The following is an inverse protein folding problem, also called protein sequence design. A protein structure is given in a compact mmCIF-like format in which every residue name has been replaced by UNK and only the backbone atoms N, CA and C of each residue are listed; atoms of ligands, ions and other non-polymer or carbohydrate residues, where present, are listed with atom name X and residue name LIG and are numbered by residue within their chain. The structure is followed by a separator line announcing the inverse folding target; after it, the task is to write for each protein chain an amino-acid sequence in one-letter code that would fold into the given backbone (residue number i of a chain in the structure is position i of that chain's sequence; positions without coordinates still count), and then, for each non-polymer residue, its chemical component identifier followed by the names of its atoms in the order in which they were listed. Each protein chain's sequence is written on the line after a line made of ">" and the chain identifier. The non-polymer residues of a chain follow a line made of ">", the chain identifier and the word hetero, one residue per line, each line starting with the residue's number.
data_IF_348353369773
#
_entry.id   IF_348353369773
#
_cell.length_a   1.000
_cell.length_b   1.000
_cell.length_c   1.000
_cell.angle_alpha   90.00
_cell.angle_beta   90.00
_cell.angle_gamma   90.00
#
_symmetry.space_group_name_H-M   'P 1'
#
loop_
_entity.id
_entity.type
_entity.pdbx_description
1 polymer ?
#
# COMPACT_ATOMS: atom_id res chain seq x y z
N UNK A 1 -23.60 -18.66 -6.99
CA UNK A 1 -23.28 -17.60 -7.85
C UNK A 1 -22.81 -16.18 -7.07
N UNK A 2 -21.72 -15.51 -7.55
CA UNK A 2 -21.30 -14.43 -6.84
C UNK A 2 -21.65 -12.84 -7.19
N UNK A 3 -23.02 -12.50 -6.94
CA UNK A 3 -23.31 -11.52 -7.17
C UNK A 3 -22.87 -9.92 -6.30
N UNK A 4 -22.67 -9.13 -6.60
CA UNK A 4 -22.26 -7.97 -5.81
C UNK A 4 -21.27 -8.81 -4.50
N UNK A 5 -20.82 -9.34 -4.74
CA UNK A 5 -19.33 -9.82 -3.68
C UNK A 5 -18.32 -8.87 -3.80
N UNK A 6 -18.01 -8.34 -3.13
CA UNK A 6 -16.61 -7.14 -3.40
C UNK A 6 -15.36 -7.98 -2.89
N UNK A 7 -14.16 -7.88 -3.12
CA UNK A 7 -13.11 -8.42 -2.64
C UNK A 7 -12.94 -9.90 -3.34
N UNK A 8 -11.30 -10.21 -2.73
CA UNK A 8 -10.55 -11.42 -3.50
C UNK A 8 -10.58 -11.95 -1.71
N UNK A 9 -11.09 -13.44 -2.05
CA UNK A 9 -10.98 -14.38 -1.28
C UNK A 9 -9.36 -15.01 -0.98
N UNK A 10 -8.58 -14.94 -1.80
CA UNK A 10 -7.20 -15.53 -2.22
C UNK A 10 -6.91 -16.91 -1.06
N UNK A 11 -7.73 -17.78 -1.22
CA UNK A 11 -7.61 -18.97 -0.61
C UNK A 11 -7.28 -19.15 0.54
N UNK A 12 -7.96 -17.93 1.55
CA UNK A 12 -7.63 -17.92 3.22
C UNK A 12 -8.47 -17.52 3.69
N UNK A 13 -9.11 -17.82 5.23
CA UNK A 13 -9.74 -17.53 5.95
C UNK A 13 -9.52 -16.10 6.14
N UNK A 14 -10.56 -15.29 7.27
CA UNK A 14 -10.72 -13.97 7.36
C UNK A 14 -9.46 -13.73 7.83
N UNK A 15 -8.89 -14.13 8.75
CA UNK A 15 -7.97 -13.73 9.78
C UNK A 15 -6.64 -14.02 9.33
N UNK A 16 -6.18 -14.65 8.67
CA UNK A 16 -5.29 -14.40 7.63
C UNK A 16 -4.69 -13.99 6.49
N UNK A 17 -6.16 -13.64 5.77
CA UNK A 17 -6.21 -12.29 4.81
C UNK A 17 -6.19 -11.32 5.18
N UNK A 18 -6.87 -11.07 6.72
CA UNK A 18 -6.19 -10.09 7.17
C UNK A 18 -5.19 -9.68 7.42
N UNK A 19 -4.29 -10.60 7.48
CA UNK A 19 -2.69 -10.53 8.37
C UNK A 19 -2.09 -10.23 7.41
N UNK A 20 -2.36 -10.86 6.19
CA UNK A 20 -1.84 -10.59 4.78
C UNK A 20 -1.44 -9.18 3.99
N UNK A 21 -2.57 -8.84 4.83
CA UNK A 21 -3.12 -7.58 4.07
C UNK A 21 -1.93 -6.48 5.13
N UNK A 22 -2.43 -6.65 6.17
CA UNK A 22 -1.25 -5.82 7.10
C UNK A 22 0.18 -6.03 7.30
N UNK A 23 0.68 -7.24 6.92
CA UNK A 23 1.96 -7.35 6.33
C UNK A 23 2.27 -6.73 4.84
N UNK A 24 1.62 -6.97 3.60
CA UNK A 24 1.79 -6.48 2.64
C UNK A 24 1.93 -4.99 2.39
N UNK A 25 0.88 -4.33 3.29
CA UNK A 25 0.53 -3.04 3.37
C UNK A 25 1.86 -1.97 4.38
N UNK A 26 2.15 -2.63 5.14
CA UNK A 26 3.18 -1.88 5.99
C UNK A 26 4.46 -2.59 5.43
N UNK A 27 4.90 -3.69 5.04
CA UNK A 27 5.86 -4.04 3.88
C UNK A 27 6.05 -2.64 2.87
N UNK A 28 5.18 -2.56 2.45
CA UNK A 28 4.97 -1.51 0.94
C UNK A 28 5.06 -0.04 1.30
N UNK A 29 4.70 0.52 2.88
CA UNK A 29 4.76 1.88 2.76
C UNK A 29 6.47 1.96 3.68
N UNK A 30 6.96 1.06 4.41
CA UNK A 30 8.51 0.54 4.84
C UNK A 30 9.79 0.51 3.62
N UNK A 31 9.26 -0.20 2.88
CA UNK A 31 10.45 -0.13 1.24
C UNK A 31 9.92 0.21 0.62
N UNK A 32 8.85 1.17 0.33
CA UNK A 32 8.38 1.73 -0.89
C UNK A 32 7.97 1.79 -2.32
N UNK A 33 8.39 -0.40 -2.02
CA UNK A 33 7.91 -0.87 -3.45
C UNK A 33 8.44 -2.66 -2.75
N UNK A 34 7.24 -3.23 -3.22
CA UNK A 34 7.09 -4.62 -3.21
C UNK A 34 6.97 -5.42 -4.28
N UNK A 35 7.62 -6.72 -4.52
CA UNK A 35 7.25 -7.69 -5.51
C UNK A 35 6.26 -8.75 -4.84
N UNK A 36 5.19 -8.88 -5.65
CA UNK A 36 3.76 -9.83 -5.10
C UNK A 36 2.92 -10.55 -6.10
N UNK A 37 1.94 -11.46 -6.29
CA UNK A 37 1.50 -11.86 -6.95
C UNK A 37 0.49 -10.81 -7.49
N UNK A 38 -0.56 -10.40 -8.71
CA UNK A 38 -1.01 -9.81 -9.65
C UNK A 38 -2.07 -9.35 -8.44
N UNK A 39 -2.54 -11.15 -8.18
CA UNK A 39 -3.58 -10.87 -7.07
C UNK A 39 -3.68 -10.49 -5.82
N UNK A 40 -2.39 -10.51 -5.25
CA UNK A 40 -2.38 -9.98 -3.93
C UNK A 40 -2.48 -8.50 -4.13
N UNK A 41 -1.54 -7.77 -5.32
CA UNK A 41 -1.08 -6.62 -5.14
C UNK A 41 -2.84 -5.69 -5.73
N UNK A 42 -3.22 -6.57 -6.65
CA UNK A 42 -5.17 -5.53 -6.93
C UNK A 42 -5.44 -5.79 -5.39
N UNK A 43 -5.59 -6.67 -4.77
CA UNK A 43 -6.79 -6.64 -3.70
C UNK A 43 -5.99 -5.58 -2.43
N UNK A 44 -4.65 -5.42 -2.57
CA UNK A 44 -4.42 -4.06 -1.50
C UNK A 44 -4.30 -3.10 -1.64
N UNK A 45 -4.83 -2.74 -3.36
CA UNK A 45 -4.29 -1.28 -4.05
C UNK A 45 -5.18 -0.24 -3.00
N UNK A 46 -6.89 -0.84 -2.88
CA UNK A 46 -7.58 -0.01 -2.67
C UNK A 46 -7.48 0.29 -1.42
N UNK A 47 -7.09 -0.51 0.16
CA UNK A 47 -6.83 -0.90 1.18
C UNK A 47 -5.52 0.47 1.35
N UNK A 48 -4.32 0.51 0.80
CA UNK A 48 -3.76 1.35 0.73
C UNK A 48 -3.97 2.89 0.28
N UNK A 49 -5.04 2.86 -0.63
CA UNK A 49 -5.14 4.14 -0.75
C UNK A 49 -6.16 4.79 0.27
N UNK A 50 -7.16 4.11 0.85
CA UNK A 50 -7.59 4.20 2.06
C UNK A 50 -7.08 4.64 3.48
N UNK A 51 -6.17 4.04 3.56
CA UNK A 51 -4.99 4.23 4.84
C UNK A 51 -4.19 5.26 4.34
N UNK A 52 -3.70 5.64 2.96
CA UNK A 52 -3.07 6.82 2.98
C UNK A 52 -3.76 8.21 3.47
N UNK A 53 -5.41 8.35 2.47
CA UNK A 53 -6.58 9.23 3.05
C UNK A 53 -6.71 9.35 4.29
N UNK A 54 -6.59 8.03 5.29
CA UNK A 54 -7.02 8.15 6.85
C UNK A 54 -5.96 8.87 6.93
N UNK A 55 -4.66 8.99 6.81
CA UNK A 55 -3.64 9.27 7.28
C UNK A 55 -3.05 10.86 7.17
N UNK A 56 -3.50 11.25 5.78
CA UNK A 56 -3.62 12.48 5.90
C UNK A 56 -4.92 13.74 6.85
N UNK A 57 -5.57 12.96 6.91
CA UNK A 57 -6.74 13.91 7.61
C UNK A 57 -6.47 13.24 9.42
N UNK A 58 -5.89 14.30 9.71
CA UNK A 58 -5.48 14.72 11.25
C UNK A 58 -6.93 13.64 11.93
N UNK A 59 -8.08 13.89 12.26
CA UNK A 59 -9.26 13.03 12.31
C UNK A 59 -9.61 11.29 12.49
N UNK A 60 -8.85 11.42 11.19
CA UNK A 60 -8.96 9.65 10.85
C UNK A 60 -7.92 9.13 11.22
N UNK A 61 -6.57 9.85 11.58
CA UNK A 61 -5.76 9.14 11.47
C UNK A 61 -5.28 8.14 13.23
N UNK A 62 -6.46 8.33 13.50
CA UNK A 62 -6.87 6.64 14.35
C UNK A 62 -6.94 6.15 13.71
N UNK A 63 -7.68 5.76 12.87
CA UNK A 63 -8.55 4.65 12.08
C UNK A 63 -7.05 3.91 11.20
N UNK A 64 -6.47 4.84 10.96
CA UNK A 64 -4.80 4.15 10.27
C UNK A 64 -4.21 2.97 11.38
N UNK A 65 -3.74 4.09 12.53
CA UNK A 65 -3.11 3.41 13.93
C UNK A 65 -3.30 1.74 14.35
N UNK A 66 -4.62 1.90 14.05
CA UNK A 66 -5.59 0.63 14.64
C UNK A 66 -5.05 -0.52 13.31
N UNK A 67 -4.99 0.01 12.30
CA UNK A 67 -4.57 -1.22 11.40
C UNK A 67 -3.08 -1.29 10.91
N UNK A 68 -2.21 -0.20 11.35
CA UNK A 68 -0.95 -0.76 11.06
C UNK A 68 -0.21 -0.49 12.72
N UNK A 69 -0.38 -1.80 12.93
CA UNK A 69 0.28 -1.95 14.44
C UNK A 69 1.67 -1.04 14.54
N UNK A 70 2.22 -1.53 13.67
CA UNK A 70 4.16 -0.72 13.95
C UNK A 70 4.22 0.45 13.94
N UNK A 71 4.66 1.48 15.14
CA UNK A 71 5.19 2.76 15.34
C UNK A 71 6.07 3.09 13.92
N UNK A 72 6.79 2.91 13.71
CA UNK A 72 7.90 2.68 12.65
C UNK A 72 7.19 2.87 11.51
N UNK A 73 6.42 2.12 10.97
CA UNK A 73 5.77 2.21 9.74
C UNK A 73 4.75 3.49 9.71
N UNK A 74 4.11 3.80 10.84
CA UNK A 74 3.11 4.87 10.97
C UNK A 74 4.13 6.27 11.05
N UNK A 75 4.90 6.11 11.30
CA UNK A 75 5.74 7.35 11.40
C UNK A 75 6.51 7.80 9.87
N UNK A 76 6.81 6.53 9.25
CA UNK A 76 7.52 6.79 8.18
C UNK A 76 6.07 7.11 7.07
N UNK A 77 4.88 6.62 7.21
CA UNK A 77 4.08 7.39 6.54
C UNK A 77 4.05 8.63 6.87
N UNK A 78 4.15 8.92 7.82
CA UNK A 78 3.32 10.53 8.45
C UNK A 78 4.46 11.60 7.93
N UNK A 79 5.87 11.14 8.33
CA UNK A 79 6.66 12.08 7.61
C UNK A 79 7.14 12.19 6.58
N UNK A 80 7.59 11.09 5.63
CA UNK A 80 7.93 10.93 4.46
C UNK A 80 6.82 10.80 3.02
N UNK A 81 5.83 10.00 3.58
CA UNK A 81 4.95 9.23 2.02
C UNK A 81 3.81 9.90 1.84
N UNK A 82 3.18 10.83 3.29
CA UNK A 82 2.14 11.87 3.33
C UNK A 82 2.93 13.23 2.68
N UNK A 83 3.67 13.64 3.21
CA UNK A 83 4.51 14.90 2.34
C UNK A 83 4.76 14.98 1.39
N UNK A 84 5.67 13.84 0.77
CA UNK A 84 5.51 13.40 -0.93
C UNK A 84 4.09 12.62 -1.72
N UNK A 85 2.89 12.78 -1.63
CA UNK A 85 2.30 12.59 -1.63
C UNK A 85 0.61 13.74 -1.58
N UNK A 86 1.36 14.88 -1.31
CA UNK A 86 0.39 15.68 -0.66
C UNK A 86 -0.39 16.82 -1.76
N UNK A 87 0.26 16.87 -3.30
CA UNK A 87 -0.34 17.13 -3.97
C UNK A 87 -1.25 16.45 -4.66
N UNK A 88 -1.36 14.70 -4.58
CA UNK A 88 -2.33 13.89 -5.17
C UNK A 88 -3.48 13.26 -4.19
N UNK A 89 -4.68 13.66 -5.07
CA UNK A 89 -5.55 12.88 -4.19
C UNK A 89 -6.05 11.76 -4.27
N UNK A 90 -6.06 11.17 -5.42
CA UNK A 90 -6.06 9.55 -5.34
C UNK A 90 -5.05 8.71 -5.87
N UNK A 91 -4.78 6.85 -5.93
CA UNK A 91 -3.73 6.47 -7.15
C UNK A 91 -2.30 6.61 -6.76
N UNK A 92 -2.25 6.22 -5.21
CA UNK A 92 -1.19 6.24 -4.59
C UNK A 92 0.21 5.44 -5.02
N UNK A 93 -0.40 4.37 -5.76
CA UNK A 93 0.31 2.78 -5.90
C UNK A 93 0.33 2.72 -7.53
N UNK A 94 1.23 2.15 -8.08
CA UNK A 94 1.40 1.94 -9.30
C UNK A 94 1.70 0.77 -9.45
N UNK A 95 1.27 -0.05 -10.28
CA UNK A 95 1.63 -1.82 -10.29
C UNK A 95 1.90 -2.16 -12.18
N UNK A 96 3.23 -2.57 -11.79
CA UNK A 96 3.73 -2.84 -12.81
C UNK A 96 4.25 -4.77 -12.91
N UNK A 97 4.10 -4.88 -13.93
CA UNK A 97 4.36 -6.63 -14.45
C UNK A 97 5.60 -6.77 -14.43
N UNK A 98 5.96 -7.99 -14.10
CA UNK A 98 7.66 -7.85 -13.72
C UNK A 98 7.76 -9.80 -14.62
N UNK A 99 6.02 -10.63 -14.79
CA UNK A 99 6.38 -11.90 -15.54
C UNK A 99 5.58 -12.51 -15.18
N UNK A 100 6.29 -14.21 -15.27
CA UNK A 100 5.34 -15.05 -14.39
C UNK A 100 6.43 -15.71 -13.34
N UNK A 101 6.08 -16.15 -12.47
CA UNK A 101 6.98 -17.04 -11.61
C UNK A 101 7.16 -18.66 -11.68
N UNK A 102 8.55 -18.98 -11.77
CA UNK A 102 8.73 -20.79 -12.24
C UNK A 102 8.28 -21.00 -11.39
N UNK A 103 7.61 -22.12 -12.02
CA UNK A 103 6.89 -23.40 -10.89
C UNK A 103 5.15 -23.58 -10.92
N UNK A 104 4.77 -22.36 -10.19
CA UNK A 104 3.15 -22.68 -10.36
C UNK A 104 2.42 -21.27 -11.51
N UNK A 105 3.63 -20.64 -12.05
CA UNK A 105 3.25 -19.70 -13.69
C UNK A 105 1.98 -18.26 -13.24
N UNK A 106 2.34 -18.24 -11.97
CA UNK A 106 1.75 -17.08 -11.30
C UNK A 106 2.38 -15.67 -11.66
N UNK A 107 1.80 -14.84 -12.29
CA UNK A 107 1.75 -13.16 -12.56
C UNK A 107 2.59 -12.79 -11.34
N UNK A 108 3.08 -12.15 -11.73
CA UNK A 108 4.48 -11.83 -10.43
C UNK A 108 4.17 -10.22 -10.93
N UNK A 109 3.71 -9.08 -10.22
CA UNK A 109 3.80 -7.83 -10.39
C UNK A 109 4.48 -6.94 -9.04
N UNK A 110 5.09 -5.72 -9.53
CA UNK A 110 5.99 -4.92 -8.58
C UNK A 110 5.06 -3.95 -8.35
N UNK A 111 4.49 -3.74 -7.18
CA UNK A 111 3.86 -2.59 -6.64
C UNK A 111 4.85 -1.77 -5.94
N UNK A 112 4.55 -0.27 -6.10
CA UNK A 112 5.50 0.69 -5.58
C UNK A 112 4.27 1.86 -5.28
N UNK A 113 4.85 2.98 -4.29
CA UNK A 113 4.56 4.00 -4.08
C UNK A 113 5.12 5.48 -5.16
N UNK A 114 4.17 5.85 -5.66
CA UNK A 114 4.65 7.37 -6.52
C UNK A 114 4.58 8.17 -5.87
N UNK A 115 6.01 8.34 -4.90
CA UNK A 115 6.82 9.17 -4.16
C UNK A 115 6.56 10.35 -5.56
N UNK A 116 6.58 11.76 -4.95
CA UNK A 116 7.01 12.45 -6.28
C UNK A 116 8.46 12.87 -5.30
N UNK A 117 9.25 13.39 -6.35
CA UNK A 117 10.35 13.70 -5.81
C UNK A 117 10.50 15.16 -5.64
N UNK A 118 10.26 14.95 -4.39
CA UNK A 118 10.19 16.83 -3.73
C UNK A 118 11.16 17.30 -4.07
N UNK A 119 11.37 18.37 -5.13
CA UNK A 119 13.32 18.70 -5.06
C UNK A 119 13.38 19.59 -3.84
N UNK A 120 14.49 19.32 -3.66
CA UNK A 120 15.10 19.51 -1.95
C UNK A 120 15.41 21.31 -2.44
N UNK A 121 14.94 22.09 -2.13
CA UNK A 121 15.22 23.65 -2.35
C UNK A 121 16.55 23.23 -1.12
N UNK A 122 17.62 23.12 -2.24
CA UNK A 122 18.87 23.88 -1.80
C UNK A 122 18.91 25.31 -0.96
N UNK A 123 18.68 25.07 -0.10
CA UNK A 123 19.18 27.04 0.67
C UNK A 123 20.20 27.29 -0.02
N UNK A 124 20.46 27.88 -0.81
CA UNK A 124 21.54 28.70 -1.13
C UNK A 124 21.93 29.83 -0.35
N UNK A 125 22.91 29.62 0.34
CA UNK A 125 23.73 30.39 1.34
C UNK A 125 24.43 31.13 0.62
#
# INVERSE_FOLDING_TARGET
>A
MRHKVYGTHLGRDKNERTALFKNLVGSLILYGQIKTTQAKAKAIKGLIDKIINQAKNPSTRRLMQTFLVSKKIQEKLIKEVILALKSRTSGYTSIIKVGQRQGDGAMMVRISLLLEEVEKKVSKK
#
